data_IF_505930386439
#
_entry.id   IF_505930386439
#
_cell.length_a   1.000
_cell.length_b   1.000
_cell.length_c   1.000
_cell.angle_alpha   90.00
_cell.angle_beta   90.00
_cell.angle_gamma   90.00
#
_symmetry.space_group_name_H-M   'P 1'
#
loop_
_entity.id
_entity.type
_entity.pdbx_description
1 polymer ?
#
# COMPACT_ATOMS: atom_id res chain seq x y z
N UNK A 1 -7.96 22.60 -21.09
CA UNK A 1 -9.13 21.63 -21.47
C UNK A 1 -8.74 20.42 -20.21
N UNK A 2 -9.64 20.04 -19.43
CA UNK A 2 -9.71 19.04 -19.02
C UNK A 2 -10.12 17.86 -19.66
N UNK A 3 -9.34 16.67 -19.77
CA UNK A 3 -9.23 15.35 -20.33
C UNK A 3 -10.76 14.82 -19.77
N UNK A 4 -11.26 14.16 -20.66
CA UNK A 4 -12.30 13.56 -20.03
C UNK A 4 -12.17 12.55 -19.49
N UNK A 5 -12.46 12.39 -18.01
CA UNK A 5 -11.80 11.08 -17.21
C UNK A 5 -12.03 9.75 -17.90
N UNK A 6 -13.00 9.50 -19.09
CA UNK A 6 -13.26 7.93 -19.58
C UNK A 6 -12.07 7.83 -20.97
N UNK A 7 -11.69 8.88 -21.44
CA UNK A 7 -10.51 9.28 -22.58
C UNK A 7 -8.99 9.11 -21.93
N UNK A 8 -9.23 9.46 -20.28
CA UNK A 8 -7.85 8.90 -19.84
C UNK A 8 -7.63 7.81 -19.08
N UNK A 9 -8.91 7.19 -18.86
CA UNK A 9 -8.78 5.98 -18.62
C UNK A 9 -8.85 4.35 -19.81
N UNK A 10 -8.99 5.25 -20.67
CA UNK A 10 -8.56 4.37 -21.74
C UNK A 10 -7.25 4.30 -22.53
N UNK A 11 -6.43 5.49 -21.79
CA UNK A 11 -5.28 5.33 -21.79
C UNK A 11 -3.92 4.82 -20.80
N UNK A 12 -4.45 4.40 -20.06
CA UNK A 12 -4.20 4.08 -18.42
C UNK A 12 -2.66 2.76 -18.79
N UNK A 13 -1.55 3.14 -19.15
CA UNK A 13 -0.45 1.81 -19.25
C UNK A 13 -0.44 1.13 -18.35
N UNK A 14 -1.18 0.62 -17.30
CA UNK A 14 -0.98 -0.43 -16.03
C UNK A 14 -2.65 -0.81 -15.50
N UNK A 15 -2.81 -1.59 -14.95
CA UNK A 15 -3.88 -2.08 -14.19
C UNK A 15 -3.87 -2.12 -12.64
N UNK A 16 -4.66 -1.87 -11.94
CA UNK A 16 -4.97 -1.92 -10.33
C UNK A 16 -5.58 -3.49 -10.17
N UNK A 17 -4.88 -4.06 -9.89
CA UNK A 17 -5.84 -5.65 -9.91
C UNK A 17 -5.80 -5.92 -8.75
N UNK A 18 -5.85 -5.42 -7.70
CA UNK A 18 -7.01 -5.26 -6.19
C UNK A 18 -6.20 -5.00 -4.82
N UNK A 19 -6.36 -5.23 -3.88
CA UNK A 19 -5.68 -4.78 -2.30
C UNK A 19 -4.71 -5.60 -2.38
N UNK A 20 -3.72 -5.09 -2.23
CA UNK A 20 -2.60 -6.10 -1.69
C UNK A 20 -2.13 -6.20 -0.29
N UNK A 21 -2.62 -4.82 0.49
CA UNK A 21 -2.08 -4.77 2.07
C UNK A 21 -3.23 -3.96 2.63
N UNK A 22 -3.74 -4.40 4.12
CA UNK A 22 -4.10 -2.78 4.43
C UNK A 22 -3.36 -2.80 5.90
N UNK A 23 -2.31 -1.55 6.27
CA UNK A 23 -1.80 -1.37 7.14
C UNK A 23 -2.39 -0.47 8.57
N UNK A 24 -2.03 -1.59 9.48
CA UNK A 24 -3.30 -0.99 11.07
C UNK A 24 -2.33 -0.78 11.94
N UNK A 25 -2.11 0.59 12.39
CA UNK A 25 -1.11 1.40 13.40
C UNK A 25 -2.21 1.16 14.81
N UNK A 26 -1.22 0.87 16.24
CA UNK A 26 -1.96 0.93 17.53
C UNK A 26 -0.42 1.31 18.27
N UNK A 27 -0.82 1.63 19.43
CA UNK A 27 0.32 2.24 19.96
C UNK A 27 1.33 1.00 20.34
N UNK A 28 0.18 -0.03 20.77
CA UNK A 28 0.90 -1.53 21.45
C UNK A 28 0.24 -2.77 20.12
N UNK A 29 0.83 -3.61 19.80
CA UNK A 29 0.76 -4.25 18.62
C UNK A 29 0.18 -5.54 19.13
N UNK A 30 0.40 -5.73 20.43
CA UNK A 30 0.15 -6.97 21.36
C UNK A 30 -1.78 -7.18 21.29
N UNK A 31 -2.25 -5.50 21.58
CA UNK A 31 -3.80 -5.28 21.66
C UNK A 31 -4.41 -5.64 19.91
N UNK A 32 -3.44 -5.16 19.05
CA UNK A 32 -3.65 -5.68 17.48
C UNK A 32 -3.91 -7.05 17.13
N UNK A 33 -2.74 -7.44 17.85
CA UNK A 33 -2.21 -8.98 17.21
C UNK A 33 -3.41 -9.99 18.17
N UNK A 34 -3.83 -9.62 19.25
CA UNK A 34 -5.21 -10.25 20.22
C UNK A 34 -6.10 -10.44 18.84
N UNK A 35 -6.75 -9.22 19.05
CA UNK A 35 -8.14 -9.14 18.00
C UNK A 35 -7.51 -9.51 16.47
N UNK A 36 -6.75 -9.55 16.12
CA UNK A 36 -6.13 -9.76 14.38
C UNK A 36 -6.20 -11.27 14.41
N UNK A 37 -5.17 -11.68 14.60
CA UNK A 37 -4.77 -13.03 14.84
C UNK A 37 -5.53 -13.99 15.83
N UNK A 38 -5.77 -13.85 16.97
CA UNK A 38 -6.32 -14.41 17.99
C UNK A 38 -7.94 -14.50 18.06
N UNK A 39 -8.57 -13.28 17.90
CA UNK A 39 -10.10 -13.29 17.71
C UNK A 39 -10.77 -13.50 16.68
N UNK A 40 -10.33 -12.74 15.72
CA UNK A 40 -10.51 -12.91 14.08
C UNK A 40 -10.36 -13.93 13.44
N UNK A 41 -9.06 -15.05 13.40
CA UNK A 41 -8.26 -15.76 12.77
C UNK A 41 -7.41 -16.10 11.94
N UNK A 42 -6.96 -14.48 11.87
CA UNK A 42 -5.96 -14.62 10.92
C UNK A 42 -4.92 -15.03 10.63
N UNK A 43 -4.06 -15.86 9.88
CA UNK A 43 -2.99 -16.14 9.83
C UNK A 43 -1.73 -15.50 9.71
N UNK A 44 -0.82 -15.78 11.00
CA UNK A 44 0.24 -14.84 11.22
C UNK A 44 1.57 -15.26 9.93
N UNK A 45 2.00 -14.36 9.33
CA UNK A 45 2.85 -15.11 8.33
C UNK A 45 4.43 -14.14 8.30
N UNK A 46 4.96 -12.92 8.86
CA UNK A 46 5.90 -12.71 9.65
C UNK A 46 5.73 -11.66 10.13
N UNK A 47 7.28 -10.96 10.84
CA UNK A 47 7.15 -9.52 11.30
C UNK A 47 8.37 -9.02 10.03
N UNK A 48 8.26 -7.69 10.38
CA UNK A 48 9.32 -6.18 9.99
C UNK A 48 9.66 -5.29 10.68
N UNK A 49 10.56 -5.00 11.00
CA UNK A 49 11.14 -3.78 12.17
C UNK A 49 12.32 -3.17 11.29
N UNK A 50 12.00 -1.67 11.59
CA UNK A 50 12.85 -0.52 11.14
C UNK A 50 12.42 0.43 11.74
N UNK A 51 13.79 0.82 12.09
CA UNK A 51 14.34 2.27 13.09
C UNK A 51 14.29 3.61 12.02
N UNK A 52 14.32 3.45 10.97
CA UNK A 52 14.34 4.79 10.18
C UNK A 52 12.50 4.83 9.19
N UNK A 53 11.78 3.64 9.42
CA UNK A 53 10.19 3.99 9.47
C UNK A 53 9.67 4.00 10.90
N UNK A 54 10.44 3.69 12.00
CA UNK A 54 10.00 3.79 13.34
C UNK A 54 8.81 3.02 13.42
N UNK A 55 9.36 1.87 12.37
CA UNK A 55 7.86 0.56 12.74
C UNK A 55 8.43 -0.33 13.93
N UNK A 56 7.52 -1.27 14.48
CA UNK A 56 7.68 -2.84 15.05
C UNK A 56 6.48 -3.44 13.85
N UNK A 57 6.45 -4.08 13.59
CA UNK A 57 4.99 -4.95 12.67
C UNK A 57 4.73 -6.45 12.72
N UNK A 58 3.52 -6.97 13.27
CA UNK A 58 3.35 -8.22 12.27
C UNK A 58 2.75 -8.37 11.42
N UNK A 59 2.84 -9.58 10.42
CA UNK A 59 1.95 -9.43 9.09
C UNK A 59 1.24 -10.50 9.82
N UNK A 60 0.10 -10.35 9.01
CA UNK A 60 -0.97 -11.38 9.10
C UNK A 60 -1.89 -11.45 7.77
N UNK A 61 -2.11 -13.02 7.16
CA UNK A 61 -3.02 -13.16 6.30
C UNK A 61 -4.14 -13.38 5.99
N UNK A 62 -5.00 -12.51 5.30
CA UNK A 62 -6.59 -12.83 5.55
C UNK A 62 -7.11 -13.21 4.47
N UNK A 63 -7.42 -14.40 4.29
CA UNK A 63 -7.85 -14.65 2.31
C UNK A 63 -6.90 -15.96 2.56
N UNK A 64 -6.83 -16.93 0.83
CA UNK A 64 -5.94 -17.32 0.68
C UNK A 64 -5.68 -17.57 -1.05
N UNK A 65 -4.23 -17.65 -1.48
CA UNK A 65 -4.28 -17.68 -2.77
C UNK A 65 -3.73 -16.11 -3.34
N UNK A 66 -4.08 -16.03 -4.62
CA UNK A 66 -3.87 -14.56 -5.44
C UNK A 66 -4.54 -13.40 -5.05
N UNK A 67 -5.74 -13.67 -4.35
CA UNK A 67 -6.81 -12.58 -3.66
C UNK A 67 -5.91 -12.70 -1.94
N UNK A 68 -5.28 -13.19 -1.45
CA UNK A 68 -5.25 -12.96 -0.19
C UNK A 68 -4.84 -11.76 0.25
N UNK A 69 -4.81 -10.72 1.17
CA UNK A 69 -4.53 -9.84 1.57
C UNK A 69 -3.36 -9.75 2.96
N UNK A 70 -2.07 -8.80 2.93
CA UNK A 70 -1.60 -8.96 4.37
C UNK A 70 -2.30 -7.82 5.13
N UNK A 71 -2.01 -7.95 6.06
CA UNK A 71 -3.02 -7.17 7.44
C UNK A 71 -1.60 -6.69 8.29
N UNK A 72 -1.10 -5.33 8.22
CA UNK A 72 0.46 -4.87 9.10
C UNK A 72 -0.03 -4.58 10.32
N UNK A 73 -0.06 -5.56 11.36
CA UNK A 73 -0.60 -4.97 12.47
C UNK A 73 0.69 -4.16 13.45
N UNK A 74 1.09 -2.61 13.09
CA UNK A 74 2.07 -2.18 13.48
C UNK A 74 2.07 -1.24 14.38
N UNK A 75 3.03 -1.05 15.43
CA UNK A 75 3.23 -0.10 16.83
C UNK A 75 4.81 0.82 16.31
N UNK A 76 5.34 2.26 16.72
CA UNK A 76 6.22 2.70 16.39
C UNK A 76 7.29 2.21 17.52
N UNK A 77 8.43 2.24 17.05
CA UNK A 77 9.63 1.97 17.96
C UNK A 77 9.44 2.76 19.19
N UNK A 78 9.37 4.39 18.82
CA UNK A 78 9.10 5.33 19.65
C UNK A 78 8.06 6.51 19.50
N UNK A 79 6.80 6.46 20.23
CA UNK A 79 5.86 7.03 19.91
C UNK A 79 5.82 8.18 20.25
N UNK A 80 6.64 8.80 20.32
CA UNK A 80 7.32 10.22 20.50
C UNK A 80 7.99 11.22 19.00
N UNK A 81 8.19 9.92 17.93
CA UNK A 81 9.14 10.19 16.96
C UNK A 81 8.39 10.74 15.66
N UNK A 82 8.54 10.81 14.59
CA UNK A 82 8.08 10.46 13.05
C UNK A 82 8.91 9.29 12.63
N UNK A 83 8.30 8.79 11.52
CA UNK A 83 6.77 8.69 11.09
C UNK A 83 6.15 7.94 12.48
N UNK A 84 4.70 8.62 12.52
CA UNK A 84 3.40 7.85 14.02
C UNK A 84 2.87 6.94 13.26
N UNK A 85 3.22 5.89 13.50
CA UNK A 85 2.65 4.97 12.53
C UNK A 85 1.19 4.24 12.95
N UNK A 86 1.00 5.10 14.09
CA UNK A 86 -0.20 4.56 14.69
C UNK A 86 -0.92 5.94 14.49
N UNK A 87 -0.83 7.10 13.94
CA UNK A 87 -1.60 8.26 13.62
C UNK A 87 -2.05 8.65 11.65
N UNK A 88 -2.44 8.23 11.04
CA UNK A 88 -3.70 7.48 11.60
C UNK A 88 -4.01 5.85 11.89
N UNK A 89 -4.63 5.35 12.67
CA UNK A 89 -4.86 3.98 12.86
C UNK A 89 -5.29 3.09 11.80
N UNK A 90 -5.75 3.55 10.59
CA UNK A 90 -5.77 3.49 9.23
C UNK A 90 -4.44 3.79 8.44
N UNK A 91 -3.25 3.35 8.63
CA UNK A 91 -2.19 4.05 8.13
C UNK A 91 -2.03 3.99 6.71
N UNK A 92 -2.13 2.92 5.60
CA UNK A 92 -2.25 3.12 4.40
C UNK A 92 -3.20 1.78 3.79
N UNK A 93 -2.82 1.88 2.61
CA UNK A 93 -4.02 0.59 1.78
C UNK A 93 -2.88 0.40 0.52
N UNK A 94 -2.16 -0.75 0.59
CA UNK A 94 -1.67 -1.17 -0.67
C UNK A 94 -2.22 -1.48 -1.93
N UNK A 95 -1.90 -1.58 -3.12
CA UNK A 95 -2.43 -1.80 -3.78
C UNK A 95 -1.56 -2.47 -4.94
N UNK A 96 -2.05 -3.81 -5.52
CA UNK A 96 -1.60 -4.92 -6.87
C UNK A 96 -1.38 -4.08 -7.73
N UNK A 97 -0.23 -3.69 -8.55
CA UNK A 97 -0.12 -2.89 -10.18
C UNK A 97 0.78 -3.76 -11.11
N UNK A 98 0.31 -4.28 -11.98
CA UNK A 98 0.65 -4.74 -13.26
C UNK A 98 2.31 -4.10 -13.37
N UNK A 99 2.32 -2.98 -13.90
CA UNK A 99 3.05 -2.51 -14.10
C UNK A 99 3.51 -1.00 -13.27
N UNK A 100 4.17 -1.41 -11.98
CA UNK A 100 4.51 -0.02 -11.20
C UNK A 100 5.37 1.00 -11.91
N UNK A 101 6.21 0.96 -13.13
CA UNK A 101 6.97 1.88 -13.67
C UNK A 101 6.23 2.86 -14.41
N UNK A 102 5.31 2.04 -15.09
CA UNK A 102 4.68 2.54 -16.11
C UNK A 102 3.11 3.39 -15.25
N UNK A 103 2.77 2.88 -14.19
CA UNK A 103 1.98 3.42 -13.24
C UNK A 103 2.75 4.98 -12.98
N UNK A 104 3.94 4.45 -12.37
CA UNK A 104 4.49 6.00 -11.81
C UNK A 104 4.98 7.40 -12.88
N UNK A 105 5.46 6.62 -13.81
CA UNK A 105 5.12 8.06 -14.95
C UNK A 105 4.34 8.46 -15.45
N UNK A 106 3.11 7.37 -15.39
CA UNK A 106 1.78 8.25 -16.25
C UNK A 106 1.43 8.99 -14.76
N UNK A 107 1.44 8.28 -13.61
CA UNK A 107 0.69 8.85 -12.65
C UNK A 107 1.44 10.22 -12.28
N UNK A 108 2.54 10.45 -12.20
CA UNK A 108 3.31 11.75 -12.24
C UNK A 108 3.11 12.79 -13.37
N UNK A 109 3.27 12.44 -14.49
CA UNK A 109 2.78 13.11 -15.54
C UNK A 109 1.06 13.82 -15.55
N UNK A 110 0.26 13.35 -14.66
CA UNK A 110 -0.95 14.04 -14.55
C UNK A 110 -1.02 14.61 -13.06
N UNK A 111 0.60 15.03 -12.51
CA UNK A 111 0.45 15.86 -11.63
C UNK A 111 -0.10 15.08 -9.98
N UNK A 112 0.24 13.77 -10.10
CA UNK A 112 0.10 12.95 -9.18
C UNK A 112 1.32 13.11 -7.83
N UNK A 113 1.20 13.73 -6.72
CA UNK A 113 2.18 13.92 -5.68
C UNK A 113 2.68 12.35 -5.38
N UNK A 114 3.64 11.87 -5.41
CA UNK A 114 4.43 10.63 -4.76
C UNK A 114 5.38 11.47 -3.19
N UNK A 115 5.32 10.16 -2.51
CA UNK A 115 5.91 10.52 -1.34
C UNK A 115 8.11 10.50 -1.93
N UNK A 116 8.71 11.65 -1.10
CA UNK A 116 10.19 10.96 -1.25
C UNK A 116 10.77 9.43 -1.48
N UNK A 117 11.42 9.09 -2.00
CA UNK A 117 12.33 7.80 -2.48
C UNK A 117 11.96 7.17 -3.43
N UNK A 118 10.90 7.87 -3.93
CA UNK A 118 10.57 6.48 -5.50
C UNK A 118 10.19 5.31 -5.34
N UNK A 119 10.33 4.56 -6.54
CA UNK A 119 10.07 2.56 -6.20
C UNK A 119 11.17 2.97 -5.63
N UNK A 120 11.09 1.78 -4.16
CA UNK A 120 12.29 0.82 -3.99
C UNK A 120 11.26 -0.48 -3.28
N UNK A 121 12.15 -1.33 -2.64
CA UNK A 121 11.72 -2.46 -1.84
C UNK A 121 11.28 -2.33 -0.67
N UNK A 122 10.02 -2.58 -0.91
CA UNK A 122 9.10 -2.24 0.53
C UNK A 122 9.34 -4.07 1.40
N UNK A 123 8.50 -3.91 2.82
CA UNK A 123 8.71 -4.78 3.45
C UNK A 123 8.48 -6.11 3.16
N UNK A 124 7.49 -6.32 2.19
CA UNK A 124 6.91 -7.53 1.59
C UNK A 124 8.24 -8.27 0.66
N UNK A 125 9.44 -7.60 0.48
CA UNK A 125 9.89 -7.90 -0.72
C UNK A 125 9.76 -7.25 -2.18
N UNK A 126 8.40 -6.58 -2.50
CA UNK A 126 8.00 -6.29 -3.49
C UNK A 126 8.65 -4.62 -3.89
N UNK A 127 8.65 -4.33 -5.05
CA UNK A 127 8.84 -3.03 -5.58
C UNK A 127 7.81 -2.26 -4.95
N UNK A 128 7.99 -0.97 -4.60
CA UNK A 128 6.71 -0.46 -4.49
C UNK A 128 6.92 1.58 -4.52
N UNK A 129 6.25 2.29 -4.23
CA UNK A 129 5.77 3.78 -4.28
C UNK A 129 4.48 4.29 -3.90
N UNK A 130 4.86 5.08 -2.84
CA UNK A 130 3.79 6.00 -2.64
C UNK A 130 3.53 7.16 -2.98
N UNK A 131 1.57 7.11 -2.98
CA UNK A 131 1.06 8.10 -3.36
C UNK A 131 1.10 9.11 -1.70
N UNK A 132 1.17 10.46 -2.09
CA UNK A 132 0.86 11.63 -0.82
C UNK A 132 -0.25 11.54 -0.65
N UNK A 133 -0.62 11.66 0.65
CA UNK A 133 -2.00 11.99 1.12
C UNK A 133 -2.78 13.68 0.88
N UNK A 134 -1.63 14.21 0.44
CA UNK A 134 -1.77 15.71 0.81
C UNK A 134 -1.32 16.14 -0.67
N UNK A 135 -1.92 16.99 -1.64
CA UNK A 135 -1.22 17.29 -3.07
C UNK A 135 -0.24 18.69 -2.38
N UNK A 136 0.37 19.29 -3.79
CA UNK A 136 0.85 20.27 -3.48
C UNK A 136 1.07 21.00 -4.95
N UNK A 137 1.04 22.37 -4.60
CA UNK A 137 1.26 23.21 -6.39
C UNK A 137 1.87 22.63 -7.04
N UNK A 138 2.67 21.81 -7.45
CA UNK A 138 3.44 21.44 -8.47
C UNK A 138 3.02 20.15 -8.89
N UNK A 139 2.23 19.80 -7.49
CA UNK A 139 1.66 18.05 -8.18
C UNK A 139 0.46 18.41 -6.99
N UNK A 140 -0.43 19.20 -7.53
CA UNK A 140 -2.03 18.98 -6.95
C UNK A 140 -2.78 17.80 -6.47
N UNK A 141 -2.79 16.40 -7.27
CA UNK A 141 -3.65 15.63 -6.88
C UNK A 141 -2.54 14.56 -6.18
N UNK A 142 -3.60 13.71 -5.14
CA UNK A 142 -3.40 13.11 -4.06
C UNK A 142 -3.81 12.15 -3.80
N UNK A 143 -3.35 11.59 -2.68
CA UNK A 143 -4.35 10.34 -1.96
C UNK A 143 -5.57 10.98 -1.47
N UNK A 144 -6.15 12.38 -1.36
CA UNK A 144 -7.11 12.80 -0.46
C UNK A 144 -7.31 12.20 0.38
N UNK A 145 -6.38 12.27 1.46
CA UNK A 145 -5.81 12.20 2.87
C UNK A 145 -5.80 10.60 2.98
N UNK A 146 -5.36 9.45 1.94
CA UNK A 146 -5.30 8.31 2.30
C UNK A 146 -3.78 8.44 1.70
N UNK A 147 -2.98 7.67 2.55
CA UNK A 147 -1.62 7.12 1.64
C UNK A 147 -1.78 5.91 1.14
N UNK A 148 -1.45 5.86 -0.16
CA UNK A 148 -1.90 4.76 -1.31
C UNK A 148 -0.35 4.15 -1.24
N UNK A 149 0.18 2.55 -1.57
CA UNK A 149 1.24 2.43 -1.95
C UNK A 149 1.08 1.54 -2.79
N UNK A 150 1.36 1.49 -4.43
CA UNK A 150 1.75 0.55 -4.67
C UNK A 150 2.56 0.17 -5.32
N UNK A 151 1.91 -1.37 -5.51
CA UNK A 151 3.22 -2.75 -5.43
C UNK A 151 3.06 -2.83 -6.47
N UNK A 152 4.16 -3.48 -7.25
CA UNK A 152 4.49 -4.25 -8.04
C UNK A 152 3.81 -5.82 -8.19
N UNK A 153 3.25 -6.00 -8.63
CA UNK A 153 2.30 -7.76 -8.23
C UNK A 153 3.54 -8.50 -9.07
N UNK A 154 3.63 -9.68 -8.33
CA UNK A 154 4.06 -10.51 -9.35
C UNK A 154 3.64 -11.48 -10.42
N UNK A 155 4.35 -12.31 -10.50
CA UNK A 155 3.69 -12.60 -12.23
C UNK A 155 2.52 -13.68 -12.14
N UNK A 156 2.38 -14.60 -10.61
CA UNK A 156 1.06 -15.55 -11.03
C UNK A 156 -0.03 -14.59 -10.22
N UNK A 157 0.20 -13.27 -9.15
CA UNK A 157 -0.96 -12.68 -9.10
C UNK A 157 -1.69 -11.97 -9.96
N UNK A 158 -0.72 -11.69 -11.34
CA UNK A 158 -1.14 -11.02 -12.65
C UNK A 158 -2.11 -12.25 -13.89
N UNK A 159 -1.09 -13.44 -13.81
CA UNK A 159 -1.96 -14.12 -14.15
C UNK A 159 -3.48 -14.70 -13.70
N UNK A 160 -3.15 -14.60 -12.52
CA UNK A 160 -4.79 -15.01 -11.76
C UNK A 160 -5.65 -13.87 -11.97
N UNK A 161 -5.42 -12.88 -12.03
CA UNK A 161 -6.47 -11.46 -12.15
C UNK A 161 -6.70 -11.89 -13.86
N UNK A 162 -5.97 -11.81 -14.42
CA UNK A 162 -6.11 -12.08 -16.35
C UNK A 162 -6.83 -13.19 -16.60
N UNK A 163 -7.02 -14.60 -15.76
CA UNK A 163 -7.53 -15.43 -16.07
C UNK A 163 -9.33 -15.19 -15.45
N UNK A 164 -9.21 -14.10 -14.05
CA UNK A 164 -10.65 -13.63 -13.65
C UNK A 164 -11.45 -13.03 -14.64
N UNK A 165 -10.89 -12.37 -15.48
CA UNK A 165 -11.42 -11.23 -15.82
C UNK A 165 -11.90 -11.83 -17.33
N UNK A 166 -12.04 -13.36 -17.82
CA UNK A 166 -12.81 -13.98 -19.02
C UNK A 166 -13.82 -14.45 -18.66
#
# INVERSE_FOLDING_TARGET
MSENPAEAAQKRPFTVLGIQQIAVGGRDKSALTRLWIDLLGLTPSGSFRSERENVDEDIALCGTGPWQVEVDLMQPIDPDKRPRVHEPALNHIGLWIDDLPAAVAWLTALGVRFTPGGIRTGASGHEVCFIHPKGSDDSPRSGEGVLIELVQAPPAVIAAHRTAAR
#
